data_IF_711112601562
#
_entry.id   IF_711112601562
#
_cell.length_a   1.000
_cell.length_b   1.000
_cell.length_c   1.000
_cell.angle_alpha   90.00
_cell.angle_beta   90.00
_cell.angle_gamma   90.00
#
_symmetry.space_group_name_H-M   'P 1'
#
loop_
_entity.id
_entity.type
_entity.pdbx_description
1 polymer ?
#
# COMPACT_ATOMS: atom_id res chain seq x y z
N UNK A 1 -20.09 14.80 12.65
CA UNK A 1 -20.10 13.22 11.97
C UNK A 1 -18.37 13.74 11.39
N UNK A 2 -17.54 13.06 11.68
CA UNK A 2 -16.26 12.76 10.88
C UNK A 2 -16.77 12.54 9.27
N UNK A 3 -16.38 13.71 8.20
CA UNK A 3 -16.30 13.08 7.25
C UNK A 3 -15.35 12.02 6.66
N UNK A 4 -15.35 11.99 5.29
CA UNK A 4 -14.09 10.68 4.61
C UNK A 4 -13.33 11.58 4.96
N UNK A 5 -12.04 10.86 6.01
CA UNK A 5 -10.85 10.76 5.42
C UNK A 5 -9.60 10.64 4.53
N UNK A 6 -9.95 12.08 3.76
CA UNK A 6 -8.77 11.81 2.70
C UNK A 6 -7.00 11.74 2.91
N UNK A 7 -6.28 10.98 2.30
CA UNK A 7 -5.09 11.11 2.59
C UNK A 7 -4.58 10.89 1.33
N UNK A 8 -3.09 10.85 1.37
CA UNK A 8 -2.70 11.64 -0.34
C UNK A 8 -1.79 10.16 0.12
N UNK A 9 -1.95 8.90 -0.79
CA UNK A 9 -0.93 7.59 -1.18
C UNK A 9 0.83 7.77 -1.09
N UNK A 10 1.19 7.82 -0.20
CA UNK A 10 3.09 8.31 -0.22
C UNK A 10 3.80 7.15 -1.57
N UNK A 11 3.01 6.26 -1.85
CA UNK A 11 3.48 5.63 -3.30
C UNK A 11 3.42 6.15 -4.71
N UNK A 12 1.79 6.46 -4.91
CA UNK A 12 0.99 6.74 -6.20
C UNK A 12 0.92 8.62 -6.28
N UNK A 13 1.12 9.27 -4.75
CA UNK A 13 0.46 10.67 -4.54
C UNK A 13 -1.25 10.60 -5.28
N UNK A 14 -1.72 9.33 -5.22
CA UNK A 14 -3.00 9.70 -5.85
C UNK A 14 -4.24 10.37 -4.18
N UNK A 15 -4.88 10.91 -4.03
CA UNK A 15 -5.99 11.13 -3.32
C UNK A 15 -6.73 9.89 -3.03
N UNK A 16 -6.96 9.08 -1.38
CA UNK A 16 -7.74 8.16 -1.38
C UNK A 16 -8.43 8.36 -0.30
N UNK A 17 -9.82 7.49 -0.23
CA UNK A 17 -10.55 7.53 1.70
C UNK A 17 -9.69 6.59 1.83
N UNK A 18 -9.42 7.31 3.47
CA UNK A 18 -8.63 6.68 4.48
C UNK A 18 -9.49 5.73 5.53
N UNK A 19 -9.83 4.64 5.94
CA UNK A 19 -10.61 3.94 5.88
C UNK A 19 -11.04 4.52 7.68
N UNK A 20 -10.60 4.85 7.95
CA UNK A 20 -10.21 4.93 9.71
C UNK A 20 -10.45 3.75 10.64
N UNK A 21 -11.99 3.25 11.00
CA UNK A 21 -12.02 2.29 11.51
C UNK A 21 -11.98 1.03 10.69
N UNK A 22 -11.51 0.91 9.51
CA UNK A 22 -10.61 0.33 8.79
C UNK A 22 -10.45 -0.07 7.73
N UNK A 23 -8.69 0.34 7.77
CA UNK A 23 -7.76 0.53 7.29
C UNK A 23 -8.12 -0.46 5.55
N UNK A 24 -7.41 0.21 5.10
CA UNK A 24 -7.45 -0.52 3.61
C UNK A 24 -6.47 -2.12 4.02
N UNK A 25 -5.44 -2.24 4.98
CA UNK A 25 -4.43 -2.93 5.22
C UNK A 25 -5.09 -4.33 5.59
N UNK A 26 -5.96 -4.22 6.65
CA UNK A 26 -6.96 -4.76 7.43
C UNK A 26 -8.05 -5.46 6.67
N UNK A 27 -8.58 -5.01 5.62
CA UNK A 27 -9.94 -5.10 4.61
C UNK A 27 -9.44 -6.02 3.41
N UNK A 28 -8.35 -5.94 2.95
CA UNK A 28 -8.41 -6.89 1.57
C UNK A 28 -6.43 -8.11 2.26
N UNK A 29 -6.31 -7.86 3.07
CA UNK A 29 -5.74 -9.13 3.47
C UNK A 29 -4.56 -8.94 3.34
N UNK A 30 -3.68 -7.62 3.50
CA UNK A 30 -2.27 -7.62 3.58
C UNK A 30 -1.86 -8.93 4.59
N UNK A 31 -1.03 -9.36 4.03
CA UNK A 31 -0.06 -10.28 5.06
C UNK A 31 0.77 -9.85 6.36
N UNK A 32 1.16 -10.35 7.30
CA UNK A 32 1.99 -9.76 8.38
C UNK A 32 3.17 -8.96 7.82
N UNK A 33 3.88 -9.89 6.87
CA UNK A 33 5.16 -9.81 6.52
C UNK A 33 5.67 -8.58 4.96
N UNK A 34 4.31 -8.54 4.54
CA UNK A 34 3.75 -7.46 3.16
C UNK A 34 3.73 -5.85 4.47
N UNK A 35 3.02 -6.21 5.71
CA UNK A 35 2.81 -5.03 6.37
C UNK A 35 4.00 -4.71 6.79
N UNK A 36 5.10 -5.40 7.16
CA UNK A 36 6.58 -4.69 7.52
C UNK A 36 6.79 -4.12 6.67
N UNK A 37 7.03 -4.61 5.71
CA UNK A 37 7.66 -4.16 4.16
C UNK A 37 6.92 -3.44 3.51
N UNK A 38 5.68 -2.92 3.82
CA UNK A 38 5.51 -1.52 3.80
C UNK A 38 5.65 -0.62 4.75
N UNK A 39 5.87 -0.28 6.26
CA UNK A 39 6.11 -0.17 7.18
C UNK A 39 7.76 0.48 7.10
N UNK A 40 8.59 -0.46 6.52
CA UNK A 40 9.82 -0.31 6.61
C UNK A 40 9.84 0.98 5.15
N UNK A 41 9.27 0.95 4.33
CA UNK A 41 9.53 1.76 3.38
C UNK A 41 8.58 2.92 3.05
N UNK A 42 7.68 3.19 3.61
CA UNK A 42 6.45 4.48 3.32
C UNK A 42 6.50 4.67 5.03
N UNK A 43 6.61 6.05 5.15
CA UNK A 43 5.86 6.68 6.36
C UNK A 43 4.68 7.07 6.26
N UNK A 44 3.93 6.89 5.78
CA UNK A 44 2.25 7.12 5.87
C UNK A 44 1.52 5.96 5.15
N UNK A 45 0.59 6.18 4.57
CA UNK A 45 -0.62 5.34 4.13
C UNK A 45 -0.66 5.28 2.64
N UNK A 46 -0.68 3.88 2.24
CA UNK A 46 -1.08 3.58 0.84
C UNK A 46 -2.48 3.37 0.48
N UNK A 47 -2.82 3.66 -0.61
CA UNK A 47 -4.23 3.48 -1.24
C UNK A 47 -4.55 1.98 -1.41
N UNK A 48 -6.01 1.58 -1.20
CA UNK A 48 -6.47 0.16 -2.25
C UNK A 48 -5.60 0.14 -2.79
N UNK A 49 -5.23 0.79 -4.12
CA UNK A 49 -4.70 0.10 -5.55
C UNK A 49 -3.63 -0.11 -5.37
N UNK A 50 -2.44 0.36 -4.29
CA UNK A 50 -1.06 0.39 -4.08
C UNK A 50 -0.82 -0.76 -2.96
N UNK A 51 -1.88 -1.10 -2.27
CA UNK A 51 -1.57 -2.20 -0.86
C UNK A 51 -2.44 -3.38 -2.11
N UNK A 52 -3.54 -3.65 -3.07
CA UNK A 52 -3.43 -4.79 -3.71
C UNK A 52 -2.25 -5.00 -4.59
N UNK A 53 -1.91 -4.08 -5.36
CA UNK A 53 -0.49 -4.61 -6.42
C UNK A 53 0.81 -5.36 -5.07
N UNK A 54 0.65 -4.98 -3.84
CA UNK A 54 1.39 -5.72 -3.03
C UNK A 54 0.83 -6.97 -2.44
N UNK A 55 -0.71 -7.09 -2.15
CA UNK A 55 -1.02 -8.51 -2.12
C UNK A 55 -1.01 -9.08 -3.61
N UNK A 56 -1.38 -8.48 -4.72
CA UNK A 56 -0.69 -9.59 -6.01
C UNK A 56 0.81 -9.73 -6.70
N UNK A 57 1.49 -9.20 -6.14
CA UNK A 57 3.20 -9.36 -5.72
C UNK A 57 3.67 -8.61 -6.92
N UNK A 58 3.06 -7.78 -7.39
CA UNK A 58 3.11 -6.59 -8.32
C UNK A 58 4.09 -5.86 -7.81
N UNK A 59 4.32 -5.03 -7.02
CA UNK A 59 5.90 -4.73 -5.74
C UNK A 59 5.04 -5.53 -4.64
N UNK A 60 6.33 -5.90 -4.11
CA UNK A 60 6.18 -6.11 -2.48
C UNK A 60 7.47 -7.15 -1.92
N UNK A 61 7.51 -7.41 -0.55
CA UNK A 61 8.88 -7.98 -0.41
C UNK A 61 9.43 -9.43 -0.90
N UNK A 62 8.54 -10.29 -2.19
CA UNK A 62 9.05 -10.76 -2.80
C UNK A 62 9.73 -10.66 -3.90
N UNK A 63 9.03 -9.48 -4.29
CA UNK A 63 9.85 -9.42 -5.40
C UNK A 63 11.16 -8.39 -5.08
N UNK A 64 12.39 -9.35 -4.80
CA UNK A 64 13.35 -9.30 -4.91
C UNK A 64 14.01 -8.86 -6.51
N UNK A 65 14.35 -7.52 -6.65
CA UNK A 65 14.54 -6.64 -7.71
C UNK A 65 15.29 -7.27 -9.09
N UNK A 66 15.04 -8.16 -9.96
CA UNK A 66 15.15 -8.01 -11.09
C UNK A 66 14.85 -7.67 -12.39
N UNK A 67 15.15 -6.17 -12.12
CA UNK A 67 14.72 -5.50 -12.75
C UNK A 67 16.37 -4.85 -13.25
N UNK A 68 16.63 -5.77 -14.21
CA UNK A 68 17.84 -5.50 -15.14
C UNK A 68 17.28 -4.52 -16.26
N UNK A 69 17.86 -3.48 -16.63
CA UNK A 69 17.80 -2.53 -18.11
C UNK A 69 16.75 -2.39 -19.34
N UNK A 70 16.84 -1.37 -19.75
CA UNK A 70 15.70 -0.80 -20.63
C UNK A 70 15.96 -1.64 -22.12
N UNK A 71 15.32 -1.80 -22.57
CA UNK A 71 15.08 -2.16 -24.08
C UNK A 71 14.51 -0.59 -24.70
#
# INVERSE_FOLDING_TARGET
>A
MRGPINKICERCHQTFECGQYGCWCGKIGVSEQQMDWIAARFEDCLCQACLEKVCTDEFGPSRTQVNGPTG
#
